data_IF_204839281868
#
_entry.id   IF_204839281868
#
_cell.length_a   1.000
_cell.length_b   1.000
_cell.length_c   1.000
_cell.angle_alpha   90.00
_cell.angle_beta   90.00
_cell.angle_gamma   90.00
#
_symmetry.space_group_name_H-M   'P 1'
#
loop_
_entity.id
_entity.type
_entity.pdbx_description
1 polymer ?
#
# COMPACT_ATOMS: atom_id res chain seq x y z
N UNK A 1 -38.67 52.35 -49.96
CA UNK A 1 -38.01 51.29 -50.91
C UNK A 1 -36.84 50.36 -50.28
N UNK A 2 -37.03 48.98 -50.50
CA UNK A 2 -35.93 48.11 -50.69
C UNK A 2 -35.15 48.17 -50.84
N UNK A 3 -34.07 47.51 -50.01
CA UNK A 3 -33.63 46.08 -49.97
C UNK A 3 -33.25 45.67 -48.71
N UNK A 4 -32.81 44.59 -47.83
CA UNK A 4 -32.87 43.03 -47.81
C UNK A 4 -31.42 42.89 -48.06
N UNK A 5 -30.33 42.04 -47.70
CA UNK A 5 -30.27 40.92 -46.21
C UNK A 5 -29.05 40.96 -45.78
N UNK A 6 -28.75 40.10 -44.56
CA UNK A 6 -28.96 38.89 -44.30
C UNK A 6 -27.36 38.87 -43.98
N UNK A 7 -26.74 38.63 -42.78
CA UNK A 7 -25.29 37.48 -42.27
C UNK A 7 -25.86 36.67 -41.10
N UNK A 8 -25.08 35.96 -41.69
CA UNK A 8 -25.32 34.15 -40.72
C UNK A 8 -25.42 33.63 -39.88
N UNK A 9 -25.99 32.99 -38.69
CA UNK A 9 -25.99 32.69 -38.14
C UNK A 9 -24.93 31.02 -38.15
N UNK A 10 -24.18 30.78 -37.29
CA UNK A 10 -23.85 29.22 -37.57
C UNK A 10 -24.14 28.43 -36.17
N UNK A 11 -25.11 27.30 -35.95
CA UNK A 11 -25.05 26.44 -35.43
C UNK A 11 -24.97 25.39 -35.79
N UNK A 12 -24.68 24.79 -34.95
CA UNK A 12 -23.66 23.34 -35.05
C UNK A 12 -24.52 22.43 -34.10
N UNK A 13 -25.55 21.43 -34.46
CA UNK A 13 -25.95 20.66 -33.99
C UNK A 13 -25.48 19.46 -34.20
N UNK A 14 -25.02 18.62 -33.33
CA UNK A 14 -25.10 16.87 -33.10
C UNK A 14 -25.01 16.05 -34.05
N UNK A 15 -24.01 15.00 -34.70
CA UNK A 15 -24.03 13.67 -35.17
C UNK A 15 -23.67 13.01 -34.71
N UNK A 16 -24.45 11.75 -34.06
CA UNK A 16 -24.21 11.10 -33.30
C UNK A 16 -23.20 9.49 -34.37
N UNK A 17 -22.39 8.97 -34.18
CA UNK A 17 -21.29 8.65 -35.08
C UNK A 17 -21.35 6.63 -34.46
N UNK A 18 -22.03 5.77 -34.78
CA UNK A 18 -22.38 4.49 -34.75
C UNK A 18 -21.17 3.92 -35.21
N UNK A 19 -19.98 3.11 -34.33
CA UNK A 19 -18.60 2.13 -34.80
C UNK A 19 -19.24 0.76 -34.39
N UNK A 20 -18.84 0.49 -36.09
CA UNK A 20 -19.51 -1.07 -36.12
C UNK A 20 -18.38 -2.11 -35.63
N UNK A 21 -19.22 -3.21 -34.49
CA UNK A 21 -18.50 -4.50 -34.58
C UNK A 21 -18.16 -5.56 -35.47
N UNK A 22 -16.38 -5.25 -35.23
CA UNK A 22 -15.80 -6.30 -35.91
C UNK A 22 -15.98 -8.07 -35.09
N UNK A 23 -16.69 -8.29 -36.10
CA UNK A 23 -16.47 -9.78 -35.69
C UNK A 23 -15.65 -10.95 -36.97
N UNK A 24 -14.59 -11.87 -36.00
CA UNK A 24 -13.53 -12.67 -36.94
C UNK A 24 -12.42 -12.53 -36.59
N UNK A 25 -11.76 -12.62 -35.53
CA UNK A 25 -10.56 -13.91 -35.69
C UNK A 25 -10.17 -14.85 -34.49
N UNK A 26 -10.56 -16.11 -34.71
CA UNK A 26 -10.55 -17.18 -34.58
C UNK A 26 -9.20 -17.71 -34.90
N UNK A 27 -8.08 -17.29 -33.96
CA UNK A 27 -6.82 -17.94 -34.36
C UNK A 27 -6.33 -19.58 -32.75
N UNK A 28 -6.73 -20.31 -33.15
CA UNK A 28 -5.89 -21.44 -32.79
C UNK A 28 -5.05 -21.43 -31.66
N UNK A 29 -5.51 -21.65 -30.66
CA UNK A 29 -3.99 -22.07 -29.09
C UNK A 29 -3.74 -23.46 -29.37
N UNK A 30 -2.08 -22.91 -29.64
CA UNK A 30 -1.16 -24.27 -30.06
C UNK A 30 -0.57 -24.41 -28.04
N UNK A 31 -0.40 -25.72 -27.98
CA UNK A 31 0.58 -26.08 -26.32
C UNK A 31 2.08 -25.12 -26.50
N UNK A 32 2.21 -24.41 -25.25
CA UNK A 32 3.19 -23.69 -24.88
C UNK A 32 4.52 -24.93 -24.32
N UNK A 33 5.67 -24.62 -25.33
CA UNK A 33 7.06 -25.53 -25.24
C UNK A 33 7.28 -26.04 -23.64
N UNK A 34 7.45 -27.23 -23.55
CA UNK A 34 7.57 -27.61 -21.58
C UNK A 34 9.76 -26.55 -22.03
N UNK A 35 9.80 -26.39 -21.16
CA UNK A 35 11.20 -26.23 -20.10
C UNK A 35 11.92 -27.32 -19.19
N UNK A 36 12.57 -28.37 -19.42
CA UNK A 36 13.41 -29.47 -18.72
C UNK A 36 14.21 -28.52 -17.57
N UNK A 37 14.26 -28.71 -16.21
CA UNK A 37 15.17 -28.01 -14.97
C UNK A 37 16.13 -29.01 -15.65
N UNK A 38 17.40 -27.62 -15.99
CA UNK A 38 19.01 -28.04 -15.84
C UNK A 38 19.64 -28.23 -14.63
N UNK A 39 20.13 -29.18 -14.05
CA UNK A 39 20.87 -29.85 -12.51
C UNK A 39 22.04 -28.89 -13.22
N UNK A 40 22.31 -27.86 -11.45
CA UNK A 40 23.26 -27.33 -11.10
C UNK A 40 23.25 -27.91 -9.56
N UNK A 41 24.57 -28.42 -9.85
CA UNK A 41 25.80 -28.51 -8.61
C UNK A 41 26.59 -27.73 -8.26
N UNK A 42 25.68 -27.75 -6.24
CA UNK A 42 26.15 -26.33 -5.72
C UNK A 42 26.19 -26.56 -4.01
N UNK A 43 27.24 -27.11 -3.74
CA UNK A 43 27.77 -27.32 -2.32
C UNK A 43 27.35 -26.76 -1.09
N UNK A 44 27.39 -27.49 0.10
CA UNK A 44 26.68 -27.34 1.44
C UNK A 44 27.52 -26.20 1.89
N UNK A 45 26.64 -25.29 3.08
CA UNK A 45 27.30 -24.28 4.00
C UNK A 45 26.43 -24.12 4.46
N UNK A 46 26.61 -25.45 6.02
CA UNK A 46 25.88 -24.68 6.88
C UNK A 46 25.56 -23.94 7.61
N UNK A 47 24.67 -22.86 7.65
CA UNK A 47 24.11 -22.07 9.25
C UNK A 47 23.01 -22.50 9.59
N UNK A 48 23.45 -22.88 11.23
CA UNK A 48 22.27 -23.46 12.07
C UNK A 48 21.29 -22.20 12.55
N UNK A 49 20.06 -21.98 11.98
CA UNK A 49 19.32 -20.64 12.60
C UNK A 49 18.50 -21.20 13.69
N UNK A 50 18.72 -20.51 15.09
CA UNK A 50 18.08 -20.72 16.29
C UNK A 50 17.40 -20.11 16.27
N UNK A 51 15.79 -20.95 16.41
CA UNK A 51 14.57 -19.99 16.45
C UNK A 51 14.62 -19.17 17.81
N UNK A 52 14.26 -18.05 17.80
CA UNK A 52 13.71 -17.08 18.85
C UNK A 52 12.94 -17.71 19.65
N UNK A 53 13.02 -17.80 21.16
CA UNK A 53 12.35 -18.16 21.84
C UNK A 53 11.64 -16.85 22.41
N UNK A 54 9.92 -17.01 22.74
CA UNK A 54 9.16 -15.87 22.94
C UNK A 54 9.58 -15.72 24.52
N UNK A 55 10.67 -15.38 24.96
CA UNK A 55 10.63 -14.46 26.36
C UNK A 55 9.52 -13.41 26.76
N UNK A 56 8.61 -13.79 27.57
CA UNK A 56 7.63 -13.22 28.08
C UNK A 56 8.47 -12.67 29.26
N UNK A 57 8.88 -10.82 29.43
CA UNK A 57 8.96 -10.22 30.92
C UNK A 57 8.14 -9.11 31.09
N UNK A 58 7.84 -9.59 32.03
CA UNK A 58 6.87 -8.18 32.51
C UNK A 58 8.04 -7.23 33.52
N UNK A 59 7.79 -6.29 33.26
CA UNK A 59 7.88 -5.14 33.78
C UNK A 59 8.52 -3.51 33.50
N UNK A 60 8.38 -3.15 33.02
CA UNK A 60 8.85 -1.32 33.04
C UNK A 60 8.20 -0.55 31.63
N UNK A 61 7.65 0.15 31.87
CA UNK A 61 7.11 1.16 30.56
C UNK A 61 8.01 1.56 29.52
N UNK A 62 7.80 0.86 28.46
CA UNK A 62 8.12 1.04 27.13
C UNK A 62 7.23 0.09 26.48
N UNK A 63 5.93 0.37 25.60
CA UNK A 63 5.68 -0.56 24.49
C UNK A 63 6.08 -0.90 23.76
N UNK A 64 7.38 -1.47 23.67
CA UNK A 64 7.84 -2.67 22.53
C UNK A 64 6.61 -3.07 22.11
N UNK A 65 6.17 -2.58 20.77
CA UNK A 65 5.45 -3.29 19.94
C UNK A 65 6.29 -4.19 18.83
N UNK A 66 6.36 -5.25 18.97
CA UNK A 66 7.58 -6.03 17.63
C UNK A 66 6.44 -5.72 16.46
N UNK A 67 6.77 -4.45 16.05
CA UNK A 67 6.18 -3.92 14.55
C UNK A 67 6.65 -4.82 13.22
N UNK A 68 6.02 -5.69 13.24
CA UNK A 68 6.73 -6.74 12.07
C UNK A 68 7.35 -6.06 10.88
N UNK A 69 7.14 -4.96 10.61
CA UNK A 69 7.05 -3.48 9.64
C UNK A 69 8.32 -3.14 9.73
N UNK A 70 8.98 -3.19 10.85
CA UNK A 70 10.17 -2.04 11.40
C UNK A 70 11.05 -2.10 9.91
N UNK A 71 12.23 -1.63 9.51
CA UNK A 71 13.41 -1.62 8.26
C UNK A 71 14.27 -2.32 9.64
N UNK A 72 15.05 -3.09 9.20
CA UNK A 72 15.96 -3.83 9.56
C UNK A 72 17.20 -2.49 9.51
N UNK A 73 17.32 -1.85 10.33
CA UNK A 73 18.56 -0.96 10.49
C UNK A 73 18.59 0.31 11.16
N UNK A 74 16.66 0.62 12.13
CA UNK A 74 16.91 1.94 12.98
C UNK A 74 17.13 1.04 13.93
N UNK A 75 17.73 0.25 14.82
CA UNK A 75 18.41 0.06 16.05
C UNK A 75 19.79 0.33 16.62
N UNK A 76 19.81 1.49 16.95
CA UNK A 76 21.38 1.66 17.81
C UNK A 76 22.05 3.17 17.68
N UNK A 77 21.90 4.31 17.97
CA UNK A 77 22.26 5.27 18.26
C UNK A 77 22.21 5.57 20.06
N UNK A 78 23.84 5.85 20.60
CA UNK A 78 23.58 6.32 21.99
C UNK A 78 22.75 7.46 22.62
N UNK A 79 21.92 7.01 23.51
CA UNK A 79 20.63 7.59 24.38
C UNK A 79 22.11 8.29 24.86
N UNK A 80 21.80 10.28 24.43
CA UNK A 80 22.34 11.16 24.49
C UNK A 80 20.67 12.01 25.13
N UNK A 81 20.37 12.08 25.97
CA UNK A 81 19.41 12.77 27.19
C UNK A 81 19.30 14.52 26.66
N UNK A 82 18.49 14.52 25.47
CA UNK A 82 18.37 16.02 24.08
C UNK A 82 16.61 15.99 24.83
N UNK A 83 16.22 15.56 25.07
CA UNK A 83 14.01 15.06 25.15
C UNK A 83 13.40 16.21 24.90
N UNK A 84 13.71 17.56 25.72
CA UNK A 84 12.71 18.88 26.12
C UNK A 84 12.66 19.66 24.51
N UNK A 85 13.71 19.49 23.57
CA UNK A 85 13.84 20.02 22.25
C UNK A 85 13.32 19.35 21.18
N UNK A 86 13.84 18.09 21.28
CA UNK A 86 13.35 16.82 20.10
C UNK A 86 12.00 17.10 19.96
N UNK A 87 11.63 16.64 21.65
CA UNK A 87 9.94 16.54 21.51
C UNK A 87 8.97 17.83 21.34
N UNK A 88 9.44 19.20 21.58
CA UNK A 88 8.97 20.24 20.74
C UNK A 88 9.16 19.97 19.67
N UNK A 89 10.23 19.87 18.59
CA UNK A 89 10.49 19.67 17.39
C UNK A 89 9.40 19.12 16.61
N UNK A 90 9.28 17.90 17.19
CA UNK A 90 8.07 16.88 17.17
C UNK A 90 7.20 16.82 17.14
N UNK A 91 6.70 17.70 17.99
CA UNK A 91 5.00 18.34 18.46
C UNK A 91 4.85 19.28 17.72
N UNK A 92 5.77 20.10 17.16
CA UNK A 92 5.12 21.30 15.88
C UNK A 92 5.33 20.67 14.64
N UNK A 93 6.01 19.58 14.49
CA UNK A 93 6.26 18.47 12.76
C UNK A 93 4.78 18.35 12.93
N UNK A 94 4.29 17.08 14.07
CA UNK A 94 2.62 16.70 13.92
C UNK A 94 1.97 17.91 13.83
N UNK A 95 1.81 19.00 14.03
CA UNK A 95 0.97 19.83 14.15
C UNK A 95 0.74 20.47 12.85
N UNK A 96 2.04 20.26 11.68
CA UNK A 96 1.69 20.85 10.73
C UNK A 96 0.88 19.79 9.81
N UNK A 97 2.07 18.68 9.93
CA UNK A 97 1.10 17.41 9.37
C UNK A 97 -0.26 17.24 10.13
N UNK A 98 -0.89 17.66 10.94
CA UNK A 98 -2.36 17.57 10.91
C UNK A 98 -3.12 18.80 10.11
N UNK A 99 -2.69 20.12 10.48
CA UNK A 99 -2.75 20.99 8.74
C UNK A 99 -2.97 20.62 8.42
N UNK A 100 -1.80 19.91 7.41
CA UNK A 100 -1.48 19.36 6.39
C UNK A 100 -3.03 18.28 6.03
N UNK A 101 -2.90 17.35 6.81
CA UNK A 101 -4.18 16.92 6.72
C UNK A 101 -5.46 17.12 6.15
N UNK A 102 -5.81 17.93 7.21
CA UNK A 102 -7.08 18.88 7.19
C UNK A 102 -7.21 19.55 5.86
N UNK A 103 -6.21 20.02 5.57
CA UNK A 103 -6.22 21.08 3.80
C UNK A 103 -6.57 19.79 3.05
N UNK A 104 -6.11 18.89 2.90
CA UNK A 104 -6.12 17.82 1.96
C UNK A 104 -7.20 17.37 1.79
N UNK A 105 -8.02 17.08 3.02
CA UNK A 105 -9.41 16.75 3.13
C UNK A 105 -10.24 17.45 2.64
N UNK A 106 -10.05 18.79 2.86
CA UNK A 106 -10.97 19.74 2.16
C UNK A 106 -11.02 20.38 0.82
N UNK A 107 -9.51 20.87 0.34
CA UNK A 107 -9.30 21.05 -1.07
C UNK A 107 -8.85 20.00 -2.00
N UNK A 108 -7.92 18.96 -1.45
CA UNK A 108 -7.27 17.63 -2.39
C UNK A 108 -5.91 18.48 -2.29
N UNK A 109 -4.70 17.29 -2.25
CA UNK A 109 -3.42 17.93 -2.97
C UNK A 109 -2.90 18.33 -3.24
N UNK A 110 -4.00 18.46 -4.54
CA UNK A 110 -2.90 19.64 -5.41
C UNK A 110 -3.42 20.70 -5.35
N UNK A 111 -4.00 21.15 -4.39
CA UNK A 111 -4.50 22.56 -4.32
C UNK A 111 -3.96 23.21 -3.07
N UNK A 112 -3.75 22.53 -2.16
CA UNK A 112 -2.80 23.19 -1.25
C UNK A 112 -1.65 23.82 -1.20
N UNK A 113 -1.34 24.76 -0.28
CA UNK A 113 -0.29 25.55 0.02
C UNK A 113 0.40 26.13 1.27
N UNK A 114 1.38 25.87 1.10
CA UNK A 114 2.23 26.33 2.63
C UNK A 114 1.81 27.36 3.49
N UNK A 115 1.06 28.30 2.94
CA UNK A 115 0.22 29.37 3.31
C UNK A 115 -0.94 29.13 4.09
N UNK A 116 -1.56 28.13 3.60
CA UNK A 116 -2.75 27.62 3.98
C UNK A 116 -2.66 26.83 5.37
N UNK A 117 -1.50 25.62 5.06
CA UNK A 117 -0.43 25.29 6.16
C UNK A 117 -0.38 26.01 7.25
N UNK A 118 0.09 26.90 7.02
CA UNK A 118 0.59 27.55 8.05
C UNK A 118 -0.14 28.21 8.77
N UNK A 119 -1.71 28.97 7.95
CA UNK A 119 -2.50 29.85 8.86
C UNK A 119 -3.47 28.17 9.70
N UNK A 120 -3.46 27.52 8.96
CA UNK A 120 -3.96 26.51 9.70
C UNK A 120 -3.18 25.82 11.02
N UNK A 121 -2.48 25.63 10.72
CA UNK A 121 -1.39 25.22 12.19
C UNK A 121 -1.36 26.58 13.62
N UNK A 122 -1.81 27.58 12.90
CA UNK A 122 -1.33 28.67 13.78
C UNK A 122 0.23 29.09 13.82
N UNK A 123 0.84 28.50 12.68
CA UNK A 123 2.50 28.51 12.94
C UNK A 123 2.66 29.69 11.60
N UNK A 124 4.02 30.62 11.81
CA UNK A 124 4.60 31.67 10.96
C UNK A 124 4.81 30.71 9.64
N UNK A 125 4.43 31.47 8.79
CA UNK A 125 4.78 31.10 6.91
C UNK A 125 6.19 30.35 7.06
N UNK A 126 7.08 30.97 7.71
CA UNK A 126 9.25 31.13 7.64
C UNK A 126 9.27 29.70 8.87
N UNK A 127 7.48 29.30 9.83
CA UNK A 127 8.12 28.00 10.39
C UNK A 127 7.75 26.49 9.56
N UNK A 128 6.65 26.98 8.68
CA UNK A 128 6.30 25.90 7.68
C UNK A 128 7.75 25.72 6.49
N UNK A 129 8.85 26.48 6.07
CA UNK A 129 9.21 27.02 5.23
C UNK A 129 10.69 26.09 6.27
N UNK A 130 11.21 26.48 7.34
CA UNK A 130 12.01 25.50 8.42
C UNK A 130 11.87 24.17 8.25
N UNK A 131 10.93 23.62 8.05
CA UNK A 131 10.72 21.95 8.23
C UNK A 131 10.51 21.80 6.78
N UNK A 132 9.88 22.41 6.07
CA UNK A 132 8.93 21.32 4.85
C UNK A 132 9.43 23.10 3.68
N UNK A 133 10.66 22.51 2.68
CA UNK A 133 10.47 23.92 1.51
C UNK A 133 10.05 23.97 1.02
N UNK A 134 8.83 23.32 0.66
CA UNK A 134 7.62 23.56 -0.68
C UNK A 134 7.05 22.48 -0.14
N UNK A 135 5.59 22.62 -0.81
CA UNK A 135 4.55 21.92 -0.23
C UNK A 135 4.94 20.54 -0.56
N UNK A 136 5.24 20.52 -1.70
CA UNK A 136 5.41 18.60 -1.92
C UNK A 136 6.15 18.21 -0.39
N UNK A 137 7.35 18.64 -0.02
CA UNK A 137 7.95 17.60 1.11
C UNK A 137 6.53 17.84 2.19
N UNK A 138 5.98 18.92 2.47
CA UNK A 138 5.26 18.54 3.45
C UNK A 138 4.11 17.05 2.95
N UNK A 139 3.60 17.27 1.36
CA UNK A 139 2.88 16.21 1.28
C UNK A 139 3.65 15.01 1.25
N UNK A 140 4.82 14.65 0.89
CA UNK A 140 6.13 13.42 1.52
C UNK A 140 5.74 12.91 2.92
N UNK A 141 6.05 14.04 3.30
CA UNK A 141 5.88 13.79 5.53
C UNK A 141 4.48 13.09 5.16
N UNK A 142 3.23 14.03 4.87
CA UNK A 142 2.21 13.64 5.44
C UNK A 142 1.89 11.76 4.93
N UNK A 143 2.28 11.89 3.63
CA UNK A 143 2.59 10.31 3.03
C UNK A 143 3.43 9.11 3.65
N UNK A 144 4.56 9.56 3.97
CA UNK A 144 5.01 8.84 5.02
C UNK A 144 4.28 8.60 6.37
N UNK A 145 3.79 9.45 6.96
CA UNK A 145 3.05 9.27 8.53
C UNK A 145 1.97 8.53 8.12
N UNK A 146 1.10 8.29 6.82
CA UNK A 146 0.11 7.47 6.51
C UNK A 146 0.36 5.99 6.13
N UNK A 147 1.61 6.10 5.40
CA UNK A 147 2.55 4.76 5.75
C UNK A 147 2.68 4.03 7.05
N UNK A 148 3.25 4.62 7.90
CA UNK A 148 3.53 4.39 9.02
C UNK A 148 2.14 3.89 10.19
N UNK A 149 1.17 5.14 9.54
CA UNK A 149 -0.23 4.49 10.38
C UNK A 149 -0.77 3.42 9.56
N UNK A 150 -0.72 3.08 8.55
CA UNK A 150 -0.96 2.01 7.86
C UNK A 150 -0.33 0.59 8.04
N UNK A 151 1.00 0.97 8.67
CA UNK A 151 1.79 -0.48 8.77
C UNK A 151 1.26 -0.86 10.81
N UNK A 152 1.15 -0.16 11.05
CA UNK A 152 0.88 -0.31 12.75
C UNK A 152 -0.68 -0.55 12.68
N UNK A 153 -1.87 -0.12 11.72
CA UNK A 153 -3.05 -0.96 11.95
C UNK A 153 -3.24 -2.22 11.03
N UNK A 154 -2.35 -2.61 9.99
CA UNK A 154 -1.93 -3.64 9.83
C UNK A 154 -1.63 -5.12 11.00
N UNK A 155 -0.91 -4.35 11.93
CA UNK A 155 0.02 -5.57 12.63
C UNK A 155 -1.14 -5.01 14.00
N UNK A 156 -1.54 -4.47 14.54
CA UNK A 156 -2.83 -4.29 15.28
C UNK A 156 -3.89 -5.31 14.66
N UNK A 157 -4.57 -5.16 13.26
CA UNK A 157 -5.47 -6.34 12.87
C UNK A 157 -4.95 -7.98 12.92
N UNK A 158 -3.80 -7.80 12.31
CA UNK A 158 -3.31 -9.62 12.50
C UNK A 158 -2.90 -9.63 14.10
N UNK A 159 -2.74 -9.03 14.99
CA UNK A 159 -2.75 -9.55 16.79
C UNK A 159 -4.28 -9.72 17.15
N UNK A 160 -4.78 -8.98 16.20
CA UNK A 160 -6.27 -8.82 16.70
C UNK A 160 -7.39 -10.35 16.35
N UNK A 161 -7.11 -10.30 14.86
CA UNK A 161 -8.13 -11.15 14.23
C UNK A 161 -7.39 -12.78 14.86
N UNK A 162 -5.88 -12.78 14.60
CA UNK A 162 -4.95 -14.09 14.66
C UNK A 162 -5.38 -14.85 13.62
N UNK A 163 -5.36 -14.46 12.82
CA UNK A 163 -5.71 -14.93 11.02
C UNK A 163 -5.31 -16.65 11.10
N UNK A 164 -6.01 -17.93 10.46
CA UNK A 164 -5.91 -19.25 10.39
C UNK A 164 -5.15 -19.73 8.86
N UNK A 165 -5.06 -18.67 7.86
CA UNK A 165 -4.92 -18.90 6.65
C UNK A 165 -4.48 -17.71 6.25
N UNK A 166 -3.35 -17.81 4.83
CA UNK A 166 -2.91 -16.66 4.28
C UNK A 166 -3.81 -15.89 3.86
N UNK A 167 -5.14 -15.61 3.24
CA UNK A 167 -6.02 -14.88 2.86
C UNK A 167 -6.93 -13.93 4.22
N UNK A 168 -6.83 -14.80 5.54
CA UNK A 168 -7.56 -13.47 6.39
C UNK A 168 -5.95 -13.20 6.36
N UNK A 169 -4.81 -13.11 6.72
CA UNK A 169 -4.04 -12.19 7.15
C UNK A 169 -3.77 -11.13 5.69
N UNK A 170 -4.16 -11.30 4.70
CA UNK A 170 -4.04 -10.60 3.60
C UNK A 170 -5.30 -9.79 3.82
N UNK A 171 -6.46 -10.01 4.07
CA UNK A 171 -7.56 -9.65 4.17
C UNK A 171 -7.82 -8.73 5.50
N UNK A 172 -6.73 -9.01 6.77
CA UNK A 172 -6.24 -7.69 7.54
C UNK A 172 -5.81 -6.59 7.00
N UNK A 173 -4.72 -6.53 5.97
CA UNK A 173 -4.48 -5.34 5.19
C UNK A 173 -5.51 -4.80 4.62
N UNK A 174 -6.64 -5.29 4.22
CA UNK A 174 -7.87 -4.48 3.36
C UNK A 174 -8.63 -4.28 4.24
N UNK A 175 -8.71 -4.35 5.56
CA UNK A 175 -9.42 -4.13 6.51
C UNK A 175 -8.60 -2.98 7.22
N UNK A 176 -7.68 -3.26 7.47
CA UNK A 176 -6.88 -1.68 7.54
C UNK A 176 -6.61 -0.54 6.72
N UNK A 177 -7.03 -1.10 5.53
CA UNK A 177 -7.10 0.57 4.25
C UNK A 177 -8.68 0.88 4.40
N UNK A 178 -9.45 0.33 4.84
CA UNK A 178 -10.44 0.88 4.91
C UNK A 178 -10.66 1.24 5.91
N UNK A 179 -10.27 0.90 6.78
CA UNK A 179 -10.98 1.78 8.41
C UNK A 179 -10.01 2.97 8.55
N UNK A 180 -8.34 2.93 8.04
CA UNK A 180 -7.60 4.33 7.81
C UNK A 180 -8.67 5.52 7.35
N UNK A 181 -9.18 4.63 5.82
CA UNK A 181 -10.15 5.68 4.97
C UNK A 181 -11.29 6.33 5.79
N UNK A 182 -11.67 5.85 6.69
CA UNK A 182 -12.89 6.15 7.85
C UNK A 182 -12.48 6.95 8.76
N UNK A 183 -11.19 6.64 9.27
CA UNK A 183 -11.05 7.33 10.73
C UNK A 183 -9.96 7.79 10.56
N UNK A 184 -8.94 8.54 9.71
CA UNK A 184 -7.67 8.73 9.95
C UNK A 184 -7.83 10.15 8.71
N UNK A 185 -7.88 11.37 9.03
CA UNK A 185 -7.47 12.81 8.48
C UNK A 185 -6.40 12.57 7.39
N UNK A 186 -6.36 13.08 5.95
CA UNK A 186 -5.36 13.29 4.74
C UNK A 186 -5.41 11.79 4.87
N UNK A 187 -5.91 10.43 5.05
CA UNK A 187 -5.17 9.28 4.75
C UNK A 187 -5.43 9.15 2.73
N UNK A 188 -6.10 9.68 2.29
CA UNK A 188 -6.44 10.01 0.51
C UNK A 188 -4.68 10.07 0.22
N UNK A 189 -3.97 10.91 1.27
CA UNK A 189 -2.62 10.81 0.56
C UNK A 189 -1.80 10.02 0.24
N UNK A 190 -1.98 8.78 0.44
CA UNK A 190 -1.05 7.45 0.46
C UNK A 190 -1.24 7.50 -0.97
N UNK A 191 -2.34 7.92 -1.63
CA UNK A 191 -2.16 7.53 -3.42
C UNK A 191 -1.12 8.60 -4.18
N UNK A 192 -1.06 9.63 -3.08
CA UNK A 192 -0.20 10.94 -3.83
C UNK A 192 1.04 10.33 -4.43
N UNK A 193 1.49 9.99 -5.78
CA UNK A 193 2.87 9.92 -6.41
C UNK A 193 2.78 11.17 -7.06
N UNK A 194 4.16 11.98 -6.43
CA UNK A 194 4.80 12.94 -7.10
C UNK A 194 5.57 12.19 -8.58
N UNK A 195 4.99 12.70 -9.14
CA UNK A 195 5.32 11.95 -10.48
C UNK A 195 6.48 13.02 -11.36
N UNK A 196 7.10 14.31 -10.73
CA UNK A 196 7.66 15.31 -11.02
C UNK A 196 8.86 14.96 -10.67
N UNK A 197 9.15 14.46 -9.47
CA UNK A 197 10.28 14.21 -8.64
C UNK A 197 10.57 13.01 -8.16
N UNK A 198 9.67 11.79 -8.48
CA UNK A 198 9.85 10.35 -7.83
C UNK A 198 10.94 10.05 -9.48
N UNK A 199 12.53 9.61 -9.03
CA UNK A 199 13.14 9.38 -9.46
C UNK A 199 13.25 8.57 -10.03
N UNK A 200 13.49 8.36 -11.68
CA UNK A 200 13.42 7.05 -12.04
C UNK A 200 13.97 5.72 -11.96
N UNK A 201 15.09 6.14 -10.67
CA UNK A 201 15.54 4.77 -9.82
C UNK A 201 14.63 4.19 -9.02
N UNK A 202 13.76 4.48 -8.85
CA UNK A 202 12.88 3.09 -7.99
C UNK A 202 12.73 3.37 -6.20
N UNK A 203 13.07 4.85 -5.70
CA UNK A 203 12.84 4.95 -4.42
C UNK A 203 12.15 5.12 -4.12
N UNK A 204 10.88 5.60 -4.79
CA UNK A 204 9.61 5.78 -4.20
C UNK A 204 8.71 4.39 -3.90
N UNK A 205 9.38 3.40 -5.38
CA UNK A 205 8.83 2.04 -4.76
C UNK A 205 9.16 1.56 -3.80
N UNK A 206 10.34 1.70 -3.47
CA UNK A 206 10.82 1.03 -2.25
C UNK A 206 9.59 0.97 -1.03
N UNK A 207 9.32 1.87 -0.72
CA UNK A 207 8.24 2.04 0.50
C UNK A 207 7.18 1.32 -0.36
N UNK A 208 6.78 0.92 -1.04
CA UNK A 208 5.28 0.26 -1.41
C UNK A 208 5.71 -1.73 -1.22
N UNK A 209 6.92 -1.53 -2.15
CA UNK A 209 7.41 -2.62 -2.37
C UNK A 209 7.67 -3.47 -1.22
N UNK A 210 8.52 -2.51 -0.23
CA UNK A 210 8.81 -3.04 1.24
C UNK A 210 7.40 -3.41 1.60
N UNK A 211 6.25 -3.22 1.77
CA UNK A 211 5.25 -3.59 2.58
C UNK A 211 5.02 -4.99 2.17
N UNK A 212 5.03 -5.02 0.93
CA UNK A 212 4.64 -6.09 -0.18
C UNK A 212 5.83 -7.40 0.25
N UNK A 213 6.89 -6.75 0.44
CA UNK A 213 7.99 -7.88 0.75
C UNK A 213 7.69 -8.42 1.86
N UNK A 214 7.73 -7.32 2.96
CA UNK A 214 7.56 -7.68 4.58
C UNK A 214 6.37 -8.93 4.53
N UNK A 215 5.24 -8.80 4.13
CA UNK A 215 4.02 -9.17 4.18
C UNK A 215 4.20 -10.69 3.40
N UNK A 216 5.44 -10.78 2.62
CA UNK A 216 5.50 -11.82 1.72
C UNK A 216 6.30 -12.84 2.81
N UNK A 217 7.13 -12.61 3.28
CA UNK A 217 7.59 -12.90 4.72
C UNK A 217 7.25 -13.41 5.22
N UNK A 218 5.77 -12.86 5.83
CA UNK A 218 5.09 -13.43 6.77
C UNK A 218 3.92 -14.58 6.40
N UNK A 219 3.65 -14.28 5.17
CA UNK A 219 2.63 -15.33 4.75
C UNK A 219 3.68 -16.40 4.09
N UNK A 220 5.17 -16.67 3.88
CA UNK A 220 6.01 -17.61 3.95
C UNK A 220 5.77 -18.44 5.07
N UNK A 221 6.26 -17.75 5.65
CA UNK A 221 6.77 -17.72 7.69
C UNK A 221 5.76 -18.82 7.82
N UNK A 222 4.78 -17.99 8.19
CA UNK A 222 3.51 -18.41 9.06
C UNK A 222 2.49 -19.56 8.33
N UNK A 223 1.93 -18.89 7.49
CA UNK A 223 1.33 -20.12 6.16
C UNK A 223 1.97 -20.75 5.33
N UNK A 224 3.32 -20.83 4.80
CA UNK A 224 3.67 -21.77 3.92
C UNK A 224 3.43 -21.28 2.64
N UNK A 225 3.33 -20.29 2.30
CA UNK A 225 3.26 -19.38 0.94
C UNK A 225 4.69 -19.68 0.30
N UNK A 226 5.35 -19.99 -0.83
CA UNK A 226 6.47 -19.85 -1.20
C UNK A 226 7.01 -18.88 -1.38
N UNK A 227 8.35 -18.24 -1.04
CA UNK A 227 9.51 -18.05 -0.51
C UNK A 227 10.08 -17.19 -2.15
N UNK A 228 10.25 -15.73 -2.14
CA UNK A 228 10.65 -15.50 -3.47
C UNK A 228 10.46 -14.48 -4.14
N UNK A 229 11.32 -13.86 -4.80
CA UNK A 229 10.50 -12.69 -5.79
C UNK A 229 8.52 -12.71 -6.42
N UNK A 230 8.60 -13.84 -6.63
CA UNK A 230 7.60 -14.07 -7.36
C UNK A 230 6.27 -13.63 -6.16
N UNK A 231 6.51 -13.94 -5.13
CA UNK A 231 5.40 -13.41 -3.84
C UNK A 231 5.36 -12.17 -4.26
N UNK A 232 6.27 -11.76 -3.61
CA UNK A 232 6.74 -10.03 -3.92
C UNK A 232 6.01 -9.54 -4.51
N UNK A 233 6.32 -9.88 -5.82
CA UNK A 233 5.30 -9.59 -7.10
C UNK A 233 4.05 -9.42 -7.21
N UNK A 234 4.17 -10.89 -6.69
CA UNK A 234 1.96 -10.82 -6.41
C UNK A 234 1.34 -10.42 -5.43
N UNK A 235 2.26 -9.86 -4.53
CA UNK A 235 1.72 -8.83 -4.05
C UNK A 235 1.26 -7.62 -4.04
N UNK A 236 2.40 -7.20 -4.66
CA UNK A 236 2.82 -5.35 -5.18
C UNK A 236 1.44 -5.25 -6.33
N UNK A 237 1.42 -6.53 -6.86
CA UNK A 237 -0.08 -6.37 -8.01
C UNK A 237 -0.96 -6.22 -7.04
N UNK A 238 -1.40 -7.52 -6.06
CA UNK A 238 -2.68 -7.08 -5.47
C UNK A 238 -2.79 -6.32 -4.52
N UNK A 239 -1.51 -5.44 -3.75
CA UNK A 239 -1.86 -3.98 -3.53
C UNK A 239 -2.55 -2.92 -4.29
N UNK A 240 -1.64 -2.97 -5.51
CA UNK A 240 -2.30 -1.94 -6.51
C UNK A 240 -3.28 -2.16 -6.78
N UNK A 241 -4.05 -3.79 -6.97
CA UNK A 241 -5.54 -3.13 -7.25
C UNK A 241 -6.61 -2.90 -6.24
N UNK A 242 -6.13 -3.39 -4.71
CA UNK A 242 -6.50 -3.28 -3.77
C UNK A 242 -7.20 -1.63 -3.52
N UNK A 243 -5.82 -0.86 -3.77
CA UNK A 243 -5.53 0.60 -3.32
C UNK A 243 -6.48 1.13 -4.61
N UNK A 244 -5.91 0.66 -6.17
CA UNK A 244 -7.25 0.88 -6.53
C UNK A 244 -8.81 1.86 -6.86
N UNK A 245 -9.07 0.11 -6.32
CA UNK A 245 -10.73 0.03 -6.32
C UNK A 245 -10.64 0.48 -4.91
N UNK A 246 -10.10 0.65 -3.44
CA UNK A 246 -10.56 1.10 -2.58
C UNK A 246 -10.69 2.46 -2.32
N UNK A 247 -9.19 3.28 -2.57
CA UNK A 247 -9.77 4.89 -3.71
C UNK A 247 -10.58 5.80 -4.44
N UNK A 248 -11.24 4.11 -5.33
CA UNK A 248 -12.57 4.81 -5.78
C UNK A 248 -13.53 4.86 -4.82
N UNK A 249 -13.46 3.72 -4.36
CA UNK A 249 -14.98 3.54 -3.04
C UNK A 249 -14.82 4.43 -2.39
N UNK A 250 -14.08 5.57 -2.48
CA UNK A 250 -13.92 6.49 -1.10
C UNK A 250 -13.83 7.43 -1.79
N UNK A 251 -14.08 7.74 -2.91
CA UNK A 251 -14.09 8.85 -3.70
C UNK A 251 -14.99 9.88 -3.63
N UNK A 252 -16.22 9.85 -3.19
CA UNK A 252 -17.19 10.40 -3.38
C UNK A 252 -18.03 10.03 -1.71
N UNK A 253 -17.44 8.64 -1.03
CA UNK A 253 -18.57 8.76 -0.12
C UNK A 253 -17.46 7.86 1.00
N UNK A 254 -17.67 8.97 2.24
CA UNK A 254 -16.47 9.13 3.11
C UNK A 254 -16.60 7.61 4.30
N UNK A 255 -17.76 6.52 3.84
CA UNK A 255 -18.16 5.67 4.21
C UNK A 255 -17.74 4.29 3.49
N UNK A 256 -16.97 4.64 1.98
CA UNK A 256 -16.68 4.07 0.91
C UNK A 256 -18.39 3.05 0.04
N UNK A 257 -18.34 3.28 -0.92
CA UNK A 257 -19.37 2.59 -2.01
C UNK A 257 -19.08 0.98 -1.20
N UNK A 258 -19.66 0.43 -0.76
CA UNK A 258 -19.37 -1.11 -0.41
C UNK A 258 -19.49 -1.89 -2.06
N UNK A 259 -19.86 -1.70 -2.79
CA UNK A 259 -19.89 -2.37 -4.32
C UNK A 259 -18.16 -2.52 -5.01
N UNK A 260 -18.00 -1.36 -4.32
CA UNK A 260 -16.34 -1.09 -4.56
C UNK A 260 -15.63 -2.05 -3.52
N UNK A 261 -15.33 -2.07 -2.27
CA UNK A 261 -15.01 -2.72 -1.33
C UNK A 261 -14.92 -4.29 -1.77
N UNK A 262 -16.58 -4.66 -1.33
CA UNK A 262 -16.86 -6.17 -2.09
C UNK A 262 -15.86 -6.50 -3.56
N UNK A 263 -15.77 -5.70 -4.28
CA UNK A 263 -15.31 -6.06 -5.34
C UNK A 263 -13.30 -6.08 -5.69
N UNK A 264 -12.87 -4.82 -4.51
CA UNK A 264 -12.00 -5.25 -3.88
C UNK A 264 -11.42 -6.21 -3.48
N UNK A 265 -11.54 -6.98 -2.47
CA UNK A 265 -11.94 -8.39 -2.02
C UNK A 265 -11.97 -9.05 -2.61
N UNK A 266 -12.39 -9.40 -3.48
CA UNK A 266 -13.08 -10.62 -4.37
C UNK A 266 -11.88 -10.24 -5.56
N UNK A 267 -11.48 -9.48 -6.37
CA UNK A 267 -10.60 -9.60 -7.18
C UNK A 267 -9.14 -9.86 -6.71
N UNK A 268 -8.34 -9.57 -5.55
CA UNK A 268 -7.38 -9.64 -4.82
C UNK A 268 -7.37 -11.05 -4.32
N UNK A 269 -8.27 -11.73 -3.79
CA UNK A 269 -8.67 -12.99 -3.25
C UNK A 269 -8.27 -13.89 -4.68
N UNK A 270 -9.38 -13.73 -6.00
CA UNK A 270 -9.02 -14.87 -7.04
C UNK A 270 -8.13 -14.68 -7.34
N UNK A 271 -7.49 -13.04 -7.39
CA UNK A 271 -6.13 -13.42 -8.40
C UNK A 271 -5.28 -13.91 -7.06
N UNK A 272 -4.85 -13.84 -6.19
CA UNK A 272 -3.95 -14.72 -5.48
C UNK A 272 -3.89 -16.24 -5.09
N UNK A 273 -5.47 -16.85 -5.27
CA UNK A 273 -6.42 -17.85 -5.31
C UNK A 273 -5.58 -18.81 -6.42
N UNK A 274 -5.52 -18.00 -7.66
CA UNK A 274 -5.10 -18.72 -9.21
C UNK A 274 -3.44 -18.82 -9.73
N UNK A 275 -2.47 -18.32 -7.85
CA UNK A 275 -1.12 -18.34 -8.18
C UNK A 275 -1.17 -19.61 -6.59
N UNK A 276 -1.92 -19.38 -5.78
CA UNK A 276 -1.53 -20.06 -4.60
C UNK A 276 -2.15 -21.01 -3.65
N UNK A 277 -3.23 -21.52 -4.75
CA UNK A 277 -4.84 -22.14 -4.36
C UNK A 277 -5.38 -21.88 -3.12
N UNK A 278 -6.48 -22.47 -2.54
CA UNK A 278 -7.28 -22.31 -1.87
C UNK A 278 -6.68 -21.81 -0.44
N UNK A 279 -7.38 -21.12 0.65
CA UNK A 279 -6.89 -20.62 1.78
C UNK A 279 -6.87 -22.35 2.86
N UNK A 280 -7.82 -23.37 2.57
CA UNK A 280 -7.51 -24.57 3.03
C UNK A 280 -6.85 -25.53 2.57
N UNK A 281 -5.67 -25.33 1.12
CA UNK A 281 -5.29 -26.39 0.61
C UNK A 281 -3.44 -26.83 1.53
N UNK A 282 -2.80 -25.60 2.00
CA UNK A 282 -1.72 -25.21 2.42
C UNK A 282 -1.21 -26.64 3.46
N UNK A 283 -2.02 -27.39 3.92
CA UNK A 283 -1.84 -28.08 5.25
C UNK A 283 -1.70 -29.37 4.46
N UNK A 284 -1.81 -30.03 2.50
CA UNK A 284 -1.14 -30.91 2.21
C UNK A 284 -0.33 -31.23 1.46
N UNK A 285 0.56 -30.29 1.46
CA UNK A 285 1.70 -29.98 0.66
C UNK A 285 3.49 -30.94 1.11
N UNK A 286 3.31 -31.14 2.30
CA UNK A 286 4.74 -31.06 3.53
C UNK A 286 4.54 -32.79 3.42
N UNK A 287 3.75 -33.86 3.05
CA UNK A 287 3.08 -34.99 3.54
C UNK A 287 3.02 -35.82 2.53
N UNK A 288 3.99 -36.16 1.50
CA UNK A 288 3.75 -37.44 1.26
C UNK A 288 5.57 -37.61 0.35
N UNK A 289 6.40 -38.67 0.94
CA UNK A 289 7.49 -39.00 0.43
C UNK A 289 7.88 -39.98 1.47
N UNK A 290 7.55 -41.09 1.98
CA UNK A 290 7.95 -42.61 3.18
C UNK A 290 7.24 -43.59 1.74
N UNK A 291 7.71 -43.65 0.26
CA UNK A 291 7.58 -45.33 -0.31
C UNK A 291 8.63 -46.06 0.13
N UNK A 292 8.31 -46.80 1.21
CA UNK A 292 8.46 -48.15 1.07
C UNK A 292 9.50 -48.98 0.14
N UNK A 293 10.53 -49.35 0.55
CA UNK A 293 11.24 -50.51 -0.26
C UNK A 293 11.54 -51.55 0.59
N UNK A 294 11.63 -53.00 0.46
CA UNK A 294 12.14 -54.26 1.20
C UNK A 294 13.27 -54.64 0.42
#
# INVERSE_FOLDING_TARGET
>A
MSRAGAASSADASVGLGIVPVCHACTRTTGPAPRVAPERGTGSAAGATATAPTLVTDLQGGNVSFDDPFVRDGESGGPQIRTEPVQQRSADRLSALLDAAASAVDEVGFDRITTAMIAERAGASIGTVYRYYPDRVAVLQGLRERAVQRFRAKVAEELSDRKPTNWWDAVDCSVSAFITLYRTEPGFRILHFVDRERAPIDGSADIESGYFAARMADILAEEFGLPHGPELNFRLEIAVEMADALLSRAFYSDPQGDQRFIDEARSVVHNYLVGYYGTPADVDEASGDGTADSA
#
